data_IF_007356679144
#
_entry.id   IF_007356679144
#
_cell.length_a   1.000
_cell.length_b   1.000
_cell.length_c   1.000
_cell.angle_alpha   90.00
_cell.angle_beta   90.00
_cell.angle_gamma   90.00
#
_symmetry.space_group_name_H-M   'P 1'
#
loop_
_entity.id
_entity.type
_entity.pdbx_description
1 polymer ?
#
# COMPACT_ATOMS: atom_id res chain seq x y z
N UNK A 1 6.98 31.68 16.77
CA UNK A 1 7.02 30.55 15.79
C UNK A 1 6.73 29.16 16.83
N UNK A 2 6.54 29.90 18.09
CA UNK A 2 6.31 27.97 18.91
C UNK A 2 4.78 27.70 19.13
N UNK A 3 3.98 28.01 18.89
CA UNK A 3 2.36 28.16 18.93
C UNK A 3 1.97 27.38 17.78
N UNK A 4 2.08 26.70 17.31
CA UNK A 4 1.72 25.79 16.00
C UNK A 4 0.37 24.65 16.63
N UNK A 5 0.56 23.78 16.92
CA UNK A 5 0.18 22.22 17.16
C UNK A 5 -0.17 22.55 18.57
N UNK A 6 -1.83 22.91 18.22
CA UNK A 6 -3.21 22.59 19.87
C UNK A 6 -3.11 21.13 20.23
N UNK A 7 -2.60 20.60 19.20
CA UNK A 7 -3.20 19.11 19.53
C UNK A 7 -2.25 18.59 20.22
N UNK A 8 -1.32 18.90 20.94
CA UNK A 8 -0.32 17.96 21.69
C UNK A 8 -0.38 17.99 23.28
N UNK A 9 -1.46 18.97 23.69
CA UNK A 9 -2.24 19.27 25.13
C UNK A 9 -3.85 18.46 24.69
N UNK A 10 -3.60 17.44 25.22
CA UNK A 10 -4.64 16.48 26.19
C UNK A 10 -5.59 16.92 27.64
N UNK A 11 -5.81 18.87 27.29
CA UNK A 11 -6.51 18.99 28.46
C UNK A 11 -7.34 20.05 27.55
N UNK A 12 -8.46 20.39 28.41
CA UNK A 12 -9.20 21.82 27.34
C UNK A 12 -9.00 22.54 28.07
N UNK A 13 -8.45 23.33 29.41
CA UNK A 13 -7.82 24.37 29.99
C UNK A 13 -6.65 25.16 29.41
N UNK A 14 -5.78 24.06 28.94
CA UNK A 14 -4.41 24.43 28.54
C UNK A 14 -4.54 24.42 27.01
N UNK A 15 -5.80 23.79 26.18
CA UNK A 15 -5.96 24.07 24.81
C UNK A 15 -6.67 25.37 24.58
N UNK A 16 -7.83 25.86 25.68
CA UNK A 16 -8.53 27.02 25.64
C UNK A 16 -7.14 28.43 25.94
N UNK A 17 -6.29 27.94 26.33
CA UNK A 17 -5.41 29.00 27.25
C UNK A 17 -4.39 29.20 25.71
N UNK A 18 -4.09 28.11 25.29
CA UNK A 18 -3.17 28.04 23.88
C UNK A 18 -3.68 28.80 23.02
N UNK A 19 -5.17 28.40 22.69
CA UNK A 19 -5.80 29.14 21.70
C UNK A 19 -5.87 30.53 21.98
N UNK A 20 -6.08 31.31 23.32
CA UNK A 20 -6.08 32.40 23.55
C UNK A 20 -4.78 33.47 23.27
N UNK A 21 -4.00 32.33 23.42
CA UNK A 21 -2.10 32.88 23.17
C UNK A 21 -1.98 33.15 22.10
N UNK A 22 -2.58 31.76 21.10
CA UNK A 22 -2.58 32.40 19.44
C UNK A 22 -2.93 32.93 18.99
N UNK A 23 -3.97 34.05 19.57
CA UNK A 23 -4.79 34.59 18.60
C UNK A 23 -5.40 34.37 17.83
N UNK A 24 -5.54 34.56 16.99
CA UNK A 24 -5.86 34.75 15.40
C UNK A 24 -4.72 34.01 14.28
N UNK A 25 -3.67 33.53 14.94
CA UNK A 25 -3.02 32.27 14.31
C UNK A 25 -2.87 31.31 13.66
N UNK A 26 -2.66 30.50 12.52
CA UNK A 26 -3.11 29.92 11.86
C UNK A 26 -3.02 28.23 13.04
N UNK A 27 -3.80 27.16 12.75
CA UNK A 27 -3.41 26.21 13.85
C UNK A 27 -3.30 24.96 13.16
N UNK A 28 -2.51 24.07 13.77
CA UNK A 28 -2.36 22.83 13.13
C UNK A 28 -2.93 21.77 14.34
N UNK A 29 -3.93 21.43 13.67
CA UNK A 29 -4.89 20.09 14.42
C UNK A 29 -4.72 18.92 13.72
N UNK A 30 -3.33 18.03 14.37
CA UNK A 30 -2.97 17.01 13.84
C UNK A 30 -3.58 16.14 15.12
N UNK A 31 -4.77 15.09 15.18
CA UNK A 31 -5.89 14.48 16.28
C UNK A 31 -5.12 13.48 16.06
N UNK A 32 -4.00 12.99 15.13
CA UNK A 32 -2.73 11.60 15.61
C UNK A 32 -1.81 11.78 17.06
N UNK A 33 -1.04 12.73 16.49
CA UNK A 33 -0.74 13.80 17.82
C UNK A 33 -1.40 13.37 18.70
N UNK A 34 -2.17 13.99 19.43
CA UNK A 34 -3.33 14.64 20.42
C UNK A 34 -3.40 12.67 20.86
N UNK A 35 -4.03 11.81 19.68
CA UNK A 35 -4.45 10.34 20.63
C UNK A 35 -2.64 9.81 20.82
N UNK A 36 -1.82 10.11 20.36
CA UNK A 36 -0.34 9.13 20.56
C UNK A 36 -0.15 10.04 21.97
N UNK A 37 -0.17 11.52 22.48
CA UNK A 37 0.08 11.82 23.68
C UNK A 37 -0.94 11.40 24.77
N UNK A 38 -2.03 11.23 24.88
CA UNK A 38 -3.21 10.38 25.45
C UNK A 38 -3.40 8.59 25.31
N UNK A 39 -2.17 7.94 24.90
CA UNK A 39 -2.68 6.68 24.54
C UNK A 39 -3.04 5.96 26.15
N UNK A 40 -2.51 6.15 27.18
CA UNK A 40 -2.86 5.44 28.24
C UNK A 40 -3.64 6.46 28.95
N UNK A 41 -4.39 7.05 28.55
CA UNK A 41 -5.18 7.88 29.20
C UNK A 41 -6.65 8.14 28.99
N UNK A 42 -7.78 8.03 29.57
CA UNK A 42 -8.98 8.03 29.49
C UNK A 42 -9.49 8.97 28.10
N UNK A 43 -10.41 8.66 27.59
CA UNK A 43 -10.95 9.24 25.83
C UNK A 43 -11.92 10.49 26.75
N UNK A 44 -11.38 11.91 26.28
CA UNK A 44 -11.68 13.14 27.01
C UNK A 44 -12.49 13.97 25.60
N UNK A 45 -13.60 13.29 25.56
CA UNK A 45 -14.38 14.19 24.12
C UNK A 45 -14.72 15.35 24.27
N UNK A 46 -14.57 16.14 25.56
CA UNK A 46 -14.44 17.35 25.46
C UNK A 46 -13.47 18.19 24.84
N UNK A 47 -12.34 17.30 24.58
CA UNK A 47 -10.91 17.88 23.76
C UNK A 47 -10.92 18.14 22.43
N UNK A 48 -11.78 16.97 22.43
CA UNK A 48 -12.05 16.23 20.41
C UNK A 48 -13.07 17.72 20.20
N UNK A 49 -14.09 17.71 20.76
CA UNK A 49 -15.31 18.17 20.72
C UNK A 49 -14.27 19.91 20.53
N UNK A 50 -13.51 20.19 21.03
CA UNK A 50 -13.01 21.32 21.45
C UNK A 50 -12.16 21.56 20.17
N UNK A 51 -11.26 21.04 19.62
CA UNK A 51 -10.52 20.60 18.45
C UNK A 51 -11.34 21.27 17.08
N UNK A 52 -12.52 20.02 17.41
CA UNK A 52 -13.60 19.92 16.44
C UNK A 52 -14.19 21.23 15.88
N UNK A 53 -14.23 22.38 16.97
CA UNK A 53 -14.82 23.24 17.15
C UNK A 53 -15.24 24.30 15.93
N UNK A 54 -16.31 24.23 15.00
CA UNK A 54 -15.74 25.72 13.63
C UNK A 54 -15.13 26.51 13.54
N UNK A 55 -14.96 27.58 15.21
CA UNK A 55 -14.29 28.33 15.18
C UNK A 55 -12.75 28.21 15.00
N UNK A 56 -12.19 26.78 15.48
CA UNK A 56 -10.90 26.99 15.26
C UNK A 56 -10.37 26.08 14.27
N UNK A 57 -11.46 25.34 13.52
CA UNK A 57 -11.17 24.42 12.15
C UNK A 57 -10.82 25.52 11.46
N UNK A 58 -11.83 26.59 11.23
CA UNK A 58 -11.90 27.80 10.22
C UNK A 58 -10.25 28.16 10.02
N UNK A 59 -9.43 28.65 11.10
CA UNK A 59 -8.29 28.74 11.46
C UNK A 59 -7.06 27.62 11.31
N UNK A 60 -7.37 26.43 10.81
CA UNK A 60 -6.96 25.53 10.75
C UNK A 60 -5.90 25.56 9.37
N UNK A 61 -4.83 25.57 9.72
CA UNK A 61 -3.55 25.55 8.60
C UNK A 61 -3.28 23.72 8.12
N UNK A 62 -3.18 23.08 9.30
CA UNK A 62 -3.58 21.71 9.08
C UNK A 62 -4.73 20.87 9.64
N UNK A 63 -5.33 20.20 9.11
CA UNK A 63 -6.26 19.36 9.54
C UNK A 63 -5.57 17.52 9.33
N UNK A 64 -5.61 16.82 10.11
CA UNK A 64 -4.95 15.27 9.94
C UNK A 64 -5.89 15.02 11.23
N UNK A 65 -6.49 13.27 10.25
CA UNK A 65 -6.95 12.40 11.32
C UNK A 65 -6.76 10.91 10.15
N UNK A 66 -5.80 10.79 11.20
CA UNK A 66 -5.05 9.43 10.98
C UNK A 66 -5.51 7.78 10.97
N UNK A 67 -6.93 8.11 11.74
CA UNK A 67 -7.78 7.29 11.28
C UNK A 67 -7.95 6.36 9.91
N UNK A 68 -7.87 5.05 10.15
CA UNK A 68 -8.05 3.86 9.24
C UNK A 68 -9.50 3.53 8.99
N UNK A 69 -10.40 3.80 10.19
CA UNK A 69 -11.62 3.17 10.67
C UNK A 69 -12.52 3.90 11.12
N UNK A 70 -13.67 3.66 11.94
CA UNK A 70 -14.02 4.56 12.98
C UNK A 70 -13.87 4.35 14.10
N UNK A 71 -13.21 3.64 14.36
CA UNK A 71 -12.54 2.73 15.82
C UNK A 71 -11.34 3.79 16.19
N UNK A 72 -11.13 4.16 15.20
CA UNK A 72 -9.65 5.03 15.82
C UNK A 72 -9.73 5.88 16.85
N UNK A 73 -9.03 6.70 17.73
CA UNK A 73 -8.86 7.37 18.66
C UNK A 73 -9.36 8.77 18.11
N UNK A 74 -8.23 9.03 17.04
CA UNK A 74 -8.13 10.29 16.30
C UNK A 74 -9.85 10.58 15.05
N UNK A 75 -10.82 9.39 14.93
CA UNK A 75 -12.04 9.45 14.13
C UNK A 75 -12.48 10.64 15.36
N UNK A 76 -13.77 10.98 14.64
CA UNK A 76 -15.43 11.89 15.10
C UNK A 76 -16.17 11.44 14.05
N UNK A 77 -17.26 11.01 14.35
CA UNK A 77 -18.65 11.00 13.56
C UNK A 77 -18.64 12.58 13.20
N UNK A 78 -18.72 13.63 14.01
CA UNK A 78 -19.05 14.70 13.09
C UNK A 78 -18.00 15.27 12.27
N UNK A 79 -17.02 14.68 11.99
CA UNK A 79 -15.90 15.39 10.91
C UNK A 79 -16.49 15.94 9.40
N UNK A 80 -17.68 14.90 8.87
CA UNK A 80 -18.38 15.09 7.79
C UNK A 80 -19.05 16.61 7.88
N UNK A 81 -19.57 16.83 8.40
CA UNK A 81 -20.44 17.94 8.85
C UNK A 81 -19.39 19.21 9.04
N UNK A 82 -18.91 18.90 10.01
CA UNK A 82 -17.74 19.90 10.06
C UNK A 82 -16.62 20.47 9.13
N UNK A 83 -16.13 19.32 8.08
CA UNK A 83 -16.08 19.78 7.13
C UNK A 83 -16.54 20.35 5.86
N UNK A 84 -17.98 20.22 5.64
CA UNK A 84 -18.82 20.48 4.94
C UNK A 84 -19.58 22.14 5.34
N UNK A 85 -19.79 22.07 6.54
CA UNK A 85 -20.09 23.80 7.09
C UNK A 85 -19.01 24.50 6.98
N UNK A 86 -17.55 24.24 7.41
CA UNK A 86 -16.22 24.92 7.35
C UNK A 86 -15.64 25.37 6.47
N UNK A 87 -15.55 27.01 6.09
CA UNK A 87 -14.85 27.43 5.13
C UNK A 87 -12.95 27.22 6.12
N UNK A 88 -12.39 27.08 5.04
CA UNK A 88 -10.82 26.62 5.73
C UNK A 88 -9.93 27.65 4.75
N UNK A 89 -10.20 28.66 4.96
CA UNK A 89 -9.42 29.99 4.22
C UNK A 89 -7.51 29.87 4.34
N UNK A 90 -7.20 28.75 5.55
CA UNK A 90 -5.64 28.65 5.61
C UNK A 90 -5.35 27.52 5.38
N UNK A 91 -6.00 26.48 5.35
CA UNK A 91 -5.99 25.24 4.94
C UNK A 91 -5.17 24.69 3.88
N UNK A 92 -4.12 24.48 4.13
CA UNK A 92 -2.45 23.68 3.38
C UNK A 92 -2.78 22.38 3.21
N UNK A 93 -3.61 21.53 4.45
CA UNK A 93 -2.64 19.92 4.48
C UNK A 93 -4.42 19.93 4.84
N UNK A 94 -4.88 18.59 4.42
CA UNK A 94 -6.00 18.04 5.16
C UNK A 94 -5.79 16.64 4.56
N UNK A 95 -5.96 15.69 5.68
CA UNK A 95 -5.58 14.18 5.38
C UNK A 95 -6.67 13.51 6.61
N UNK A 96 -7.68 12.81 6.50
CA UNK A 96 -9.20 12.61 7.08
C UNK A 96 -9.60 11.40 6.28
N UNK A 97 -10.11 10.48 7.17
CA UNK A 97 -10.93 9.62 6.89
C UNK A 97 -12.94 9.55 7.26
N UNK A 98 -13.02 9.14 5.78
CA UNK A 98 -14.76 9.69 6.27
C UNK A 98 -15.46 8.47 5.68
N UNK A 99 -16.33 7.54 6.60
CA UNK A 99 -16.53 6.32 5.66
C UNK A 99 -17.83 6.19 5.00
N UNK A 100 -18.04 5.59 4.55
CA UNK A 100 -18.43 5.10 3.68
C UNK A 100 -20.01 5.70 3.75
N UNK A 101 -20.62 5.55 4.78
CA UNK A 101 -22.40 5.87 5.09
C UNK A 101 -22.20 7.29 5.09
N UNK A 102 -20.77 8.29 5.65
CA UNK A 102 -21.33 9.55 5.38
C UNK A 102 -20.95 10.17 4.23
N UNK A 103 -22.10 10.73 3.37
CA UNK A 103 -21.93 11.28 1.89
C UNK A 103 -21.41 12.58 2.03
N UNK A 104 -20.59 13.07 1.67
CA UNK A 104 -19.93 14.87 1.06
C UNK A 104 -20.56 15.30 -0.04
N UNK A 105 -22.17 15.44 0.33
CA UNK A 105 -22.70 16.14 -0.75
C UNK A 105 -22.23 17.23 -1.65
N UNK A 106 -21.56 18.13 -0.49
CA UNK A 106 -21.36 19.62 -0.96
C UNK A 106 -19.79 19.41 -0.69
N UNK A 107 -19.09 20.53 -1.57
CA UNK A 107 -17.69 20.50 -1.75
C UNK A 107 -17.33 21.51 -0.27
N UNK A 108 -16.20 20.90 0.24
CA UNK A 108 -15.53 22.25 1.40
C UNK A 108 -15.08 22.96 0.77
N UNK A 109 -14.71 23.86 0.92
CA UNK A 109 -14.01 25.02 0.43
C UNK A 109 -12.33 25.34 1.36
N UNK A 110 -11.45 25.06 0.73
CA UNK A 110 -9.90 25.45 0.83
C UNK A 110 -9.02 25.41 0.00
N UNK A 111 -9.21 27.78 -0.44
CA UNK A 111 -8.59 27.61 -1.50
C UNK A 111 -7.16 28.05 -1.32
N UNK A 112 -6.39 27.97 0.11
CA UNK A 112 -4.54 27.39 -0.16
C UNK A 112 -4.53 26.14 0.40
N UNK A 113 -5.73 24.97 -0.51
CA UNK A 113 -4.90 23.63 0.03
C UNK A 113 -4.04 22.95 -0.73
N UNK A 114 -2.92 22.32 -0.38
CA UNK A 114 -1.92 21.91 -0.71
C UNK A 114 -1.70 20.64 -1.29
N UNK A 115 -2.08 20.01 -0.21
CA UNK A 115 -2.23 18.33 0.18
C UNK A 115 -3.51 17.93 0.27
N UNK A 116 -3.86 16.99 -0.23
CA UNK A 116 -5.32 16.35 0.06
C UNK A 116 -5.03 14.80 0.25
N UNK A 117 -5.15 14.58 1.15
CA UNK A 117 -5.81 12.79 1.32
C UNK A 117 -6.77 12.78 2.06
N UNK A 118 -7.59 11.92 1.34
CA UNK A 118 -9.20 11.22 1.89
C UNK A 118 -8.68 9.92 1.56
N UNK A 119 -9.43 8.92 2.63
CA UNK A 119 -9.38 7.79 3.32
C UNK A 119 -11.33 7.10 3.29
N UNK A 120 -11.52 6.18 2.89
CA UNK A 120 -12.77 5.69 3.19
C UNK A 120 -12.71 3.77 3.40
N UNK A 121 -13.32 3.53 3.82
CA UNK A 121 -13.92 1.91 4.47
C UNK A 121 -14.79 1.50 3.42
N UNK A 122 -15.20 2.15 2.21
CA UNK A 122 -16.38 1.84 1.13
C UNK A 122 -15.94 0.51 0.99
N UNK A 123 -16.48 -0.76 0.52
CA UNK A 123 -16.26 -1.98 0.19
C UNK A 123 -16.71 -1.67 -1.44
N UNK A 124 -17.38 -0.83 -1.98
CA UNK A 124 -18.18 -1.05 -3.37
C UNK A 124 -17.77 1.04 -4.02
N UNK A 125 -17.94 0.80 -5.06
CA UNK A 125 -17.76 2.09 -5.60
C UNK A 125 -19.20 2.95 -5.43
N UNK A 126 -19.88 2.30 -5.00
CA UNK A 126 -21.57 3.01 -4.95
C UNK A 126 -21.81 3.52 -3.68
N UNK A 127 -20.81 3.03 -3.10
CA UNK A 127 -20.72 2.78 -1.27
C UNK A 127 -19.37 4.30 -0.93
N UNK A 128 -18.71 4.65 -1.88
CA UNK A 128 -17.94 5.71 -1.72
C UNK A 128 -18.35 7.27 -1.23
N UNK A 129 -18.10 7.76 0.13
CA UNK A 129 -18.38 9.23 0.17
C UNK A 129 -18.74 10.30 -0.60
N UNK A 130 -17.57 10.56 -1.50
CA UNK A 130 -17.55 11.58 -2.30
C UNK A 130 -17.53 11.52 -4.29
N UNK A 131 -18.35 11.94 -4.54
CA UNK A 131 -19.01 11.85 -6.13
C UNK A 131 -17.30 12.63 -6.82
N UNK A 132 -17.44 11.97 -8.21
CA UNK A 132 -16.29 12.86 -8.90
C UNK A 132 -16.87 14.21 -9.38
N UNK A 133 -17.82 14.38 -9.27
CA UNK A 133 -18.88 15.94 -9.14
C UNK A 133 -17.95 16.57 -7.91
N UNK A 134 -18.12 16.38 -6.92
CA UNK A 134 -17.70 17.28 -5.98
C UNK A 134 -16.22 17.42 -5.72
N UNK A 135 -15.93 16.19 -5.82
CA UNK A 135 -13.90 16.21 -5.94
C UNK A 135 -13.40 17.10 -6.89
N UNK A 136 -14.12 17.11 -8.06
CA UNK A 136 -14.03 17.84 -9.35
C UNK A 136 -14.06 19.54 -8.72
N UNK A 137 -15.02 20.16 -8.11
CA UNK A 137 -15.26 21.12 -7.71
C UNK A 137 -14.23 21.69 -6.51
N UNK A 138 -13.86 20.55 -5.65
CA UNK A 138 -12.86 20.94 -4.69
C UNK A 138 -11.51 20.68 -5.38
N UNK A 139 -11.30 19.90 -6.14
CA UNK A 139 -9.91 20.93 -6.79
C UNK A 139 -10.38 21.70 -7.51
N UNK A 140 -11.01 22.81 -8.28
CA UNK A 140 -11.22 24.14 -8.75
C UNK A 140 -10.89 24.83 -7.97
N UNK A 141 -11.50 24.89 -6.85
CA UNK A 141 -11.18 25.57 -5.80
C UNK A 141 -9.92 25.66 -4.60
N UNK A 142 -9.19 24.78 -5.29
CA UNK A 142 -7.85 24.62 -4.33
C UNK A 142 -6.57 24.38 -5.17
N UNK A 143 -6.80 25.76 -5.68
CA UNK A 143 -5.19 26.04 -6.97
C UNK A 143 -4.05 25.69 -6.90
N UNK A 144 -3.53 25.56 -5.36
CA UNK A 144 -2.41 25.39 -5.33
C UNK A 144 -2.01 24.08 -4.92
N UNK A 145 -3.04 22.90 -5.05
CA UNK A 145 -2.56 21.48 -5.19
C UNK A 145 -1.70 20.81 -5.90
N UNK A 146 -0.81 19.98 -4.88
CA UNK A 146 0.28 19.72 -5.28
C UNK A 146 0.32 18.41 -5.38
N UNK A 147 -0.40 17.68 -4.42
CA UNK A 147 -0.23 16.46 -3.83
C UNK A 147 -2.11 15.64 -3.30
N UNK A 148 -2.33 14.57 -4.18
CA UNK A 148 -3.52 13.92 -3.83
C UNK A 148 -3.02 12.43 -3.46
N UNK A 149 -3.92 12.21 -2.54
CA UNK A 149 -4.20 11.27 -2.16
C UNK A 149 -5.49 10.59 -1.61
N UNK A 150 -6.02 9.85 -2.40
CA UNK A 150 -7.33 8.89 -2.69
C UNK A 150 -7.44 8.08 -2.57
N UNK A 151 -8.44 6.90 -1.64
CA UNK A 151 -8.36 5.38 -1.26
C UNK A 151 -9.76 5.48 -0.97
N UNK A 152 -9.92 4.39 -1.99
CA UNK A 152 -11.56 3.80 -1.92
C UNK A 152 -13.07 4.92 -0.99
N UNK A 153 -12.70 6.48 -2.02
CA UNK A 153 -13.16 7.37 -1.30
C UNK A 153 -14.04 7.85 -2.23
N UNK A 154 -13.41 7.55 -3.44
CA UNK A 154 -14.43 8.41 -5.02
C UNK A 154 -15.45 7.43 -5.59
N UNK A 155 -16.66 7.91 -6.20
CA UNK A 155 -17.66 7.44 -6.95
C UNK A 155 -17.80 7.84 -8.12
N UNK A 156 -17.67 7.92 -8.90
CA UNK A 156 -17.06 7.45 -10.97
C UNK A 156 -17.79 7.54 -11.69
N UNK A 157 -19.53 7.16 -10.96
CA UNK A 157 -20.52 6.44 -11.53
C UNK A 157 -20.97 7.66 -12.30
N UNK A 158 -21.17 9.08 -11.80
CA UNK A 158 -21.63 10.10 -12.34
C UNK A 158 -20.39 10.99 -12.99
N UNK A 159 -20.11 10.78 -14.16
CA UNK A 159 -19.49 11.82 -14.90
C UNK A 159 -19.47 13.16 -14.80
N UNK A 160 -18.21 13.73 -14.55
CA UNK A 160 -18.11 15.50 -14.28
C UNK A 160 -17.22 15.75 -15.77
N UNK A 161 -17.54 16.84 -16.07
CA UNK A 161 -17.18 17.63 -17.54
C UNK A 161 -16.80 18.96 -17.09
N UNK A 162 -15.32 18.87 -17.01
CA UNK A 162 -14.27 20.44 -16.64
C UNK A 162 -12.70 19.64 -16.87
N UNK A 163 -12.18 21.04 -17.39
CA UNK A 163 -10.89 20.53 -17.76
C UNK A 163 -10.12 21.74 -17.15
N UNK A 164 -9.64 21.08 -16.24
CA UNK A 164 -7.89 22.11 -15.88
C UNK A 164 -6.94 21.21 -15.53
N UNK A 165 -5.38 21.53 -16.51
CA UNK A 165 -4.56 21.00 -16.12
C UNK A 165 -3.38 21.59 -15.69
N UNK A 166 -3.49 21.18 -14.19
CA UNK A 166 -2.59 21.39 -12.97
C UNK A 166 -1.44 20.65 -13.00
N UNK A 167 0.14 20.48 -12.44
CA UNK A 167 0.71 20.03 -12.27
C UNK A 167 0.53 19.25 -10.87
N UNK A 168 0.72 17.68 -11.32
CA UNK A 168 1.10 17.54 -9.36
C UNK A 168 2.18 16.75 -9.37
N UNK A 169 3.12 16.79 -8.17
CA UNK A 169 4.00 16.41 -7.56
C UNK A 169 3.88 15.60 -6.98
N UNK A 170 2.78 15.01 -6.41
CA UNK A 170 2.52 13.61 -5.99
C UNK A 170 0.85 12.73 -6.27
N UNK A 171 1.27 12.13 -6.53
CA UNK A 171 -0.65 11.26 -6.91
C UNK A 171 -0.67 10.20 -6.75
N UNK A 172 -1.35 9.87 -5.23
CA UNK A 172 -1.93 7.89 -4.89
C UNK A 172 -3.30 8.29 -5.11
N UNK A 173 -3.84 6.96 -6.25
CA UNK A 173 -4.94 6.73 -6.07
C UNK A 173 -5.33 5.28 -5.77
N UNK A 174 -6.21 5.00 -5.05
CA UNK A 174 -7.08 3.61 -4.87
C UNK A 174 -8.29 4.03 -5.29
N UNK A 175 -8.66 3.01 -6.39
CA UNK A 175 -10.19 3.28 -7.22
C UNK A 175 -10.63 1.79 -7.41
N UNK A 176 -11.99 1.73 -7.41
CA UNK A 176 -12.20 0.49 -7.88
C UNK A 176 -12.75 0.19 -9.09
N UNK A 177 -12.41 1.33 -9.89
CA UNK A 177 -12.09 0.53 -11.57
C UNK A 177 -11.21 2.22 -12.03
N UNK A 178 -10.65 1.97 -12.94
CA UNK A 178 -10.21 2.91 -14.44
C UNK A 178 -10.79 4.29 -14.32
N UNK A 179 -11.67 4.56 -13.81
CA UNK A 179 -12.58 5.67 -14.20
C UNK A 179 -11.85 7.08 -13.54
N UNK A 180 -11.50 6.84 -12.23
CA UNK A 180 -10.87 7.66 -11.54
C UNK A 180 -9.92 8.64 -12.40
N UNK A 181 -9.10 7.30 -12.82
CA UNK A 181 -7.65 7.72 -13.43
C UNK A 181 -8.59 8.70 -14.69
N UNK A 182 -9.07 8.61 -15.51
CA UNK A 182 -9.62 9.03 -16.55
C UNK A 182 -10.08 10.60 -15.77
N UNK A 183 -10.30 10.87 -14.90
CA UNK A 183 -11.29 11.99 -14.39
C UNK A 183 -9.88 12.91 -13.48
N UNK A 184 -8.76 11.88 -13.17
CA UNK A 184 -7.67 12.65 -12.73
C UNK A 184 -6.94 13.10 -13.56
N UNK A 185 -6.67 12.71 -15.10
CA UNK A 185 -6.04 13.01 -15.92
C UNK A 185 -6.79 14.44 -16.59
N UNK A 186 -8.10 14.32 -16.38
CA UNK A 186 -8.26 15.88 -17.08
C UNK A 186 -8.42 16.98 -16.06
N UNK A 187 -7.88 16.31 -15.16
CA UNK A 187 -7.99 17.58 -13.59
C UNK A 187 -6.09 18.15 -13.59
N UNK A 188 -5.40 17.32 -14.25
CA UNK A 188 -3.66 17.15 -13.63
C UNK A 188 -2.71 16.56 -14.43
N UNK A 189 -2.00 17.16 -15.00
CA UNK A 189 -0.87 16.74 -15.64
C UNK A 189 0.37 16.59 -14.33
N UNK A 190 0.83 15.26 -15.15
CA UNK A 190 2.16 14.54 -14.20
C UNK A 190 3.66 14.67 -14.85
N UNK A 191 4.16 15.35 -14.22
CA UNK A 191 5.69 15.99 -14.73
C UNK A 191 6.88 14.51 -14.17
N UNK A 192 7.68 14.35 -15.19
CA UNK A 192 8.55 13.09 -15.11
C UNK A 192 9.00 13.08 -13.54
N UNK A 193 9.39 14.32 -13.07
CA UNK A 193 9.51 13.92 -11.50
C UNK A 193 8.77 13.64 -10.16
N UNK A 194 7.51 13.76 -10.66
CA UNK A 194 6.54 13.12 -10.08
C UNK A 194 6.33 11.59 -9.05
N UNK A 195 6.06 11.73 -8.36
CA UNK A 195 5.78 10.51 -7.91
C UNK A 195 4.14 9.81 -7.90
N UNK A 196 3.76 8.95 -8.74
CA UNK A 196 2.70 8.67 -9.06
C UNK A 196 2.17 6.88 -8.78
N UNK A 197 1.16 6.72 -7.88
CA UNK A 197 1.09 5.14 -7.78
C UNK A 197 -0.41 5.37 -7.61
N UNK A 198 -1.62 4.19 -8.67
CA UNK A 198 -2.36 3.99 -8.98
C UNK A 198 -2.68 2.22 -8.57
N UNK A 199 -3.61 2.39 -7.61
CA UNK A 199 -3.88 1.01 -7.42
C UNK A 199 -5.58 1.10 -7.75
N UNK A 200 -5.86 -0.42 -8.40
CA UNK A 200 -6.97 -0.81 -9.18
C UNK A 200 -7.37 -2.21 -8.16
N UNK A 201 -8.58 -1.84 -7.21
CA UNK A 201 -9.25 -2.78 -6.68
C UNK A 201 -10.00 -3.55 -7.75
N UNK A 202 -10.60 -3.03 -8.71
CA UNK A 202 -11.01 -3.82 -9.95
C UNK A 202 -11.15 -3.10 -11.04
N UNK A 203 -10.78 -4.15 -12.03
CA UNK A 203 -10.68 -3.53 -13.72
C UNK A 203 -11.87 -4.13 -14.09
N UNK A 204 -12.46 -3.46 -15.01
CA UNK A 204 -13.44 -3.23 -15.77
C UNK A 204 -13.32 -3.99 -17.47
N UNK A 205 -12.03 -3.11 -17.93
CA UNK A 205 -11.82 -3.96 -19.20
C UNK A 205 -10.07 -3.55 -18.83
N UNK A 206 -8.92 -4.59 -18.82
CA UNK A 206 -7.95 -4.48 -18.40
C UNK A 206 -6.75 -3.88 -19.76
N UNK A 207 -7.46 -3.62 -21.16
CA UNK A 207 -6.88 -2.95 -21.99
C UNK A 207 -7.03 -1.32 -21.45
N UNK A 208 -8.59 -0.96 -21.88
CA UNK A 208 -8.93 0.07 -21.41
C UNK A 208 -8.04 0.88 -20.35
N UNK A 209 -8.44 0.10 -19.15
CA UNK A 209 -7.07 0.28 -18.16
C UNK A 209 -5.94 0.54 -18.21
N UNK A 210 -5.19 -0.28 -18.95
CA UNK A 210 -4.09 -0.05 -19.16
C UNK A 210 -3.29 1.24 -19.91
N UNK A 211 -4.15 1.37 -20.85
CA UNK A 211 -4.05 2.33 -22.04
C UNK A 211 -4.33 3.92 -21.11
N UNK A 212 -5.39 3.56 -20.49
CA UNK A 212 -5.44 4.78 -19.38
C UNK A 212 -4.45 5.15 -18.45
N UNK A 213 -4.29 4.17 -17.61
CA UNK A 213 -2.95 4.19 -16.92
C UNK A 213 -1.54 4.99 -17.71
N UNK A 214 -0.97 4.25 -18.76
CA UNK A 214 0.14 4.73 -19.81
C UNK A 214 -0.13 5.65 -20.33
N UNK A 215 -0.84 5.86 -20.67
CA UNK A 215 -1.28 7.14 -21.47
C UNK A 215 -1.41 8.33 -20.89
N UNK A 216 -2.06 8.44 -19.75
CA UNK A 216 -2.38 9.64 -18.77
C UNK A 216 -0.99 9.99 -18.43
N UNK A 217 -0.47 9.27 -17.97
CA UNK A 217 0.77 9.73 -17.21
C UNK A 217 2.12 9.35 -17.50
N UNK A 218 1.74 9.30 -18.98
CA UNK A 218 3.10 9.34 -19.48
C UNK A 218 4.23 8.34 -19.63
N UNK A 219 3.79 7.08 -19.07
CA UNK A 219 4.51 5.82 -19.18
C UNK A 219 4.27 5.10 -20.76
N UNK A 220 3.68 5.69 -21.87
CA UNK A 220 3.67 4.81 -23.28
C UNK A 220 4.96 5.28 -23.82
N UNK A 221 5.40 3.83 -23.25
CA UNK A 221 6.74 3.38 -24.61
C UNK A 221 8.36 3.68 -23.15
N UNK A 222 8.17 3.68 -21.75
CA UNK A 222 8.40 3.51 -20.93
C UNK A 222 8.53 1.99 -20.39
N UNK A 223 9.88 1.53 -20.12
CA UNK A 223 10.61 -0.07 -19.75
C UNK A 223 9.88 -0.04 -18.33
N UNK A 224 9.48 -1.10 -17.94
CA UNK A 224 9.34 -1.84 -17.01
C UNK A 224 10.31 -2.20 -15.99
N UNK A 225 10.30 -1.67 -14.94
CA UNK A 225 12.20 -1.71 -14.10
C UNK A 225 11.74 -3.17 -13.63
N UNK A 226 10.49 -3.36 -12.35
CA UNK A 226 10.48 -4.30 -11.37
C UNK A 226 8.67 -4.68 -11.33
N UNK A 227 8.84 -5.70 -11.43
CA UNK A 227 7.74 -6.60 -10.97
C UNK A 227 7.55 -7.23 -9.49
N UNK A 228 6.38 -6.97 -8.71
CA UNK A 228 5.89 -7.04 -7.77
C UNK A 228 4.34 -8.19 -7.09
N UNK A 229 4.49 -8.98 -7.32
CA UNK A 229 3.31 -10.26 -7.32
C UNK A 229 3.21 -10.15 -5.70
N UNK A 230 2.03 -9.86 -4.93
CA UNK A 230 2.16 -9.93 -3.55
C UNK A 230 0.51 -10.60 -3.38
N UNK A 231 0.84 -11.85 -2.52
CA UNK A 231 -0.58 -11.73 -2.03
C UNK A 231 -0.81 -10.94 -0.75
N UNK A 232 -1.95 -10.64 -1.04
CA UNK A 232 -2.54 -9.97 0.60
C UNK A 232 -3.95 -10.04 1.04
N UNK A 233 -4.21 -9.45 2.26
CA UNK A 233 -6.03 -9.40 2.53
C UNK A 233 -6.05 -7.61 3.19
N UNK A 234 -7.01 -7.15 2.20
CA UNK A 234 -7.65 -6.06 2.54
C UNK A 234 -9.43 -5.95 3.16
N UNK A 235 -9.16 -5.94 4.49
CA UNK A 235 -10.76 -5.53 5.22
C UNK A 235 -11.20 -4.17 6.17
N UNK A 236 -12.35 -3.65 5.71
CA UNK A 236 -12.70 -2.93 6.81
C UNK A 236 -13.81 -3.64 7.92
N UNK A 237 -14.01 -3.30 9.40
CA UNK A 237 -15.00 -3.67 10.29
C UNK A 237 -15.97 -2.96 9.94
N UNK A 238 -17.28 -3.24 9.60
CA UNK A 238 -18.66 -2.33 10.30
C UNK A 238 -18.50 -1.76 11.14
N UNK A 239 -19.36 -0.99 12.15
CA UNK A 239 -19.66 -0.52 13.17
C UNK A 239 -19.84 -0.65 14.13
N UNK A 240 -20.60 -1.80 14.53
CA UNK A 240 -20.56 -3.01 15.46
C UNK A 240 -19.86 -3.39 15.87
N UNK A 241 -18.83 -4.06 14.66
CA UNK A 241 -17.64 -4.94 14.59
C UNK A 241 -18.39 -6.48 14.51
N UNK A 242 -19.54 -5.93 14.01
CA UNK A 242 -20.10 -7.75 14.20
C UNK A 242 -19.52 -8.46 12.70
N UNK A 243 -19.48 -7.61 11.67
CA UNK A 243 -18.90 -8.23 10.65
C UNK A 243 -18.14 -7.55 9.89
N UNK A 244 -17.43 -7.55 9.01
CA UNK A 244 -16.54 -6.61 8.05
C UNK A 244 -17.27 -6.66 6.98
N UNK A 245 -17.05 -5.10 7.03
CA UNK A 245 -17.51 -3.88 5.56
C UNK A 245 -17.41 -4.74 4.03
N UNK A 246 -15.45 -4.73 4.66
CA UNK A 246 -15.46 -5.48 3.37
C UNK A 246 -14.52 -6.60 3.82
N UNK A 247 -14.09 -7.55 2.83
CA UNK A 247 -12.97 -8.26 3.53
C UNK A 247 -12.67 -9.73 2.01
N UNK A 248 -11.82 -8.50 1.68
CA UNK A 248 -10.88 -9.23 0.06
C UNK A 248 -9.25 -9.91 0.55
N UNK A 249 -9.18 -10.97 -0.19
CA UNK A 249 -8.46 -11.84 -0.51
C UNK A 249 -7.59 -11.73 -1.90
N UNK A 250 -6.85 -11.09 -2.45
CA UNK A 250 -6.31 -10.90 -3.40
C UNK A 250 -4.68 -10.91 -3.88
N UNK A 251 -4.49 -11.28 -5.10
CA UNK A 251 -2.91 -10.55 -5.73
C UNK A 251 -2.75 -9.54 -6.21
N UNK A 252 -2.15 -8.67 -5.86
CA UNK A 252 -1.95 -7.63 -6.50
C UNK A 252 -0.48 -7.97 -7.07
N UNK A 253 -0.64 -7.41 -8.58
CA UNK A 253 0.35 -7.20 -9.45
C UNK A 253 1.01 -5.53 -9.78
N UNK A 254 2.52 -5.58 -8.99
CA UNK A 254 2.56 -4.14 -9.04
C UNK A 254 3.69 -4.24 -10.23
N UNK A 255 3.65 -3.02 -10.91
CA UNK A 255 4.63 -2.39 -11.91
C UNK A 255 5.21 -1.49 -11.48
N UNK A 256 6.29 -1.48 -11.69
CA UNK A 256 6.93 -0.30 -11.58
C UNK A 256 7.94 0.19 -12.76
N UNK A 257 7.82 1.68 -13.32
CA UNK A 257 8.48 1.91 -14.38
C UNK A 257 9.32 2.88 -14.69
N UNK A 258 10.42 3.02 -15.31
CA UNK A 258 11.53 4.10 -15.10
C UNK A 258 11.29 5.88 -14.89
N UNK A 259 9.96 6.08 -15.28
CA UNK A 259 9.78 7.34 -15.03
C UNK A 259 8.74 7.50 -13.96
N UNK A 260 8.88 6.61 -13.08
CA UNK A 260 8.83 6.46 -11.47
C UNK A 260 6.99 6.30 -11.05
N UNK A 261 6.49 6.20 -12.81
CA UNK A 261 5.13 5.34 -12.36
C UNK A 261 4.44 3.92 -11.39
N UNK A 262 4.07 3.83 -10.71
CA UNK A 262 3.00 2.76 -9.79
C UNK A 262 2.57 2.30 -10.43
N UNK A 263 1.97 1.26 -11.03
CA UNK A 263 0.40 0.45 -11.33
C UNK A 263 0.39 -0.74 -10.19
N UNK A 264 -0.52 -1.07 -9.61
CA UNK A 264 -1.16 -1.98 -9.02
C UNK A 264 -2.44 -2.42 -9.29
N UNK A 265 -2.63 -3.70 -9.79
CA UNK A 265 -3.91 -4.51 -10.08
C UNK A 265 -4.04 -4.99 -9.08
N UNK A 266 -5.24 -5.59 -8.49
CA UNK A 266 -5.39 -6.29 -7.85
C UNK A 266 -6.30 -7.70 -8.36
N UNK A 267 -5.60 -8.83 -8.09
CA UNK A 267 -6.70 -9.91 -8.75
C UNK A 267 -7.58 -11.00 -7.72
N UNK A 268 -8.82 -10.18 -7.35
CA UNK A 268 -9.36 -10.43 -6.05
C UNK A 268 -9.44 -11.84 -6.31
N UNK A 269 -9.55 -13.22 -5.61
CA UNK A 269 -9.88 -14.43 -5.68
C UNK A 269 -10.84 -14.74 -5.43
N UNK A 270 -11.78 -14.33 -4.98
CA UNK A 270 -13.33 -14.30 -5.11
C UNK A 270 -14.05 -14.29 -6.00
N UNK A 271 -13.41 -12.83 -7.04
CA UNK A 271 -13.93 -12.28 -8.02
C UNK A 271 -13.28 -12.16 -9.10
N UNK A 272 -12.62 -12.69 -9.89
CA UNK A 272 -10.99 -12.16 -10.51
C UNK A 272 -11.97 -11.26 -12.07
N UNK A 273 -11.57 -10.20 -11.93
CA UNK A 273 -11.74 -9.23 -13.45
C UNK A 273 -10.76 -9.57 -14.48
N UNK A 274 -9.94 -9.79 -14.61
CA UNK A 274 -8.88 -9.91 -15.24
C UNK A 274 -7.77 -11.47 -15.40
N UNK A 275 -7.35 -11.88 -16.40
CA UNK A 275 -6.10 -13.09 -16.06
C UNK A 275 -4.55 -12.68 -15.99
N UNK A 276 -4.05 -13.69 -15.55
CA UNK A 276 -2.34 -13.41 -16.14
C UNK A 276 -2.12 -13.30 -17.21
N UNK A 277 -3.03 -13.95 -17.82
CA UNK A 277 -2.81 -14.66 -19.36
C UNK A 277 -2.96 -13.24 -20.32
N UNK A 278 -4.44 -12.81 -19.70
CA UNK A 278 -4.68 -11.17 -20.66
C UNK A 278 -3.38 -10.57 -20.26
N UNK A 279 -3.42 -10.47 -18.87
CA UNK A 279 -2.03 -9.06 -18.24
C UNK A 279 -0.69 -9.46 -19.00
N UNK A 280 -0.20 -10.43 -19.20
CA UNK A 280 0.81 -11.08 -20.14
C UNK A 280 0.77 -10.63 -21.32
N UNK A 281 0.05 -10.91 -22.05
CA UNK A 281 -0.33 -10.23 -23.83
C UNK A 281 -0.38 -8.61 -23.48
N UNK A 282 -1.07 -7.87 -22.82
CA UNK A 282 -1.50 -6.83 -23.35
C UNK A 282 -0.39 -5.44 -22.09
N UNK A 283 0.84 -6.67 -21.11
CA UNK A 283 1.64 -5.88 -20.81
C UNK A 283 3.14 -6.40 -20.51
N UNK A 284 3.69 -6.82 -21.76
CA UNK A 284 4.81 -7.55 -21.98
C UNK A 284 5.56 -7.18 -20.24
N UNK A 285 5.84 -8.38 -19.87
CA UNK A 285 6.76 -7.79 -18.65
C UNK A 285 8.72 -8.27 -19.14
N UNK A 286 8.50 -9.13 -20.19
CA UNK A 286 10.43 -9.71 -20.80
C UNK A 286 11.03 -9.25 -20.38
N UNK A 287 11.10 -7.70 -20.39
CA UNK A 287 12.76 -6.95 -19.79
C UNK A 287 12.56 -6.47 -18.69
N UNK A 288 11.53 -6.86 -17.79
CA UNK A 288 11.35 -6.55 -16.32
C UNK A 288 12.75 -7.25 -15.75
N UNK A 289 13.81 -6.32 -14.84
CA UNK A 289 14.50 -6.96 -14.02
C UNK A 289 14.73 -7.54 -13.12
N UNK A 290 13.60 -6.87 -12.35
CA UNK A 290 13.34 -7.45 -10.57
C UNK A 290 12.06 -7.80 -10.74
N UNK A 291 11.94 -9.01 -10.11
CA UNK A 291 10.79 -10.18 -9.61
C UNK A 291 11.21 -10.43 -8.22
N UNK A 292 9.42 -9.38 -7.62
CA UNK A 292 10.05 -10.39 -6.60
C UNK A 292 8.07 -10.91 -6.18
N UNK A 293 7.94 -11.97 -6.02
CA UNK A 293 6.69 -12.77 -5.33
C UNK A 293 6.57 -12.94 -3.71
N UNK A 294 5.74 -11.87 -3.33
CA UNK A 294 5.90 -11.47 -1.59
C UNK A 294 4.48 -11.86 -1.00
N UNK A 295 4.19 -12.67 -0.11
CA UNK A 295 3.45 -12.45 1.32
C UNK A 295 3.37 -11.09 1.86
N UNK A 296 1.93 -10.36 1.68
CA UNK A 296 1.50 -9.38 2.89
C UNK A 296 1.24 -9.60 3.80
N UNK A 297 -0.03 -9.21 4.35
CA UNK A 297 -0.15 -9.18 5.74
C UNK A 297 -0.83 -10.60 6.26
N UNK A 298 -1.29 -11.19 5.56
CA UNK A 298 -2.04 -12.87 5.39
C UNK A 298 -1.12 -13.91 6.23
N UNK A 299 -1.54 -14.38 7.18
CA UNK A 299 -1.44 -15.66 7.97
C UNK A 299 -0.99 -17.07 7.20
N UNK A 300 -2.23 -17.11 6.08
CA UNK A 300 -1.81 -18.38 5.65
C UNK A 300 -1.94 -17.77 3.89
N UNK A 301 -0.66 -18.34 3.52
CA UNK A 301 -0.42 -18.70 2.38
C UNK A 301 -1.52 -18.87 1.20
N UNK A 302 -2.46 -18.51 -0.01
CA UNK A 302 -2.91 -19.51 -0.64
C UNK A 302 -2.48 -19.76 -1.64
N UNK A 303 -3.10 -21.41 -1.99
CA UNK A 303 -2.47 -21.57 -3.59
C UNK A 303 -2.63 -20.60 -4.37
N UNK A 304 -1.65 -20.24 -5.61
CA UNK A 304 -1.30 -19.07 -6.40
C UNK A 304 -2.14 -19.39 -7.70
N UNK A 305 -2.41 -18.56 -8.48
CA UNK A 305 -3.18 -19.22 -9.77
C UNK A 305 -2.72 -19.79 -10.50
N UNK A 306 -3.50 -20.57 -11.30
CA UNK A 306 -2.57 -21.29 -12.27
C UNK A 306 -1.40 -21.28 -13.29
N UNK A 307 -2.15 -19.85 -13.78
CA UNK A 307 -2.00 -19.47 -15.40
C UNK A 307 -0.57 -17.88 -14.76
N UNK A 308 -0.53 -17.89 -13.01
CA UNK A 308 0.85 -17.26 -13.19
C UNK A 308 2.23 -17.86 -12.90
N UNK A 309 2.40 -18.77 -12.92
CA UNK A 309 3.18 -19.95 -13.44
C UNK A 309 3.48 -19.62 -14.92
N UNK A 310 2.38 -19.27 -15.91
CA UNK A 310 3.07 -18.26 -17.46
C UNK A 310 3.12 -17.34 -17.32
N UNK A 311 2.74 -16.79 -16.66
CA UNK A 311 3.30 -15.32 -16.86
C UNK A 311 4.51 -15.04 -16.17
N UNK A 312 5.20 -15.13 -14.90
CA UNK A 312 6.61 -15.66 -14.85
C UNK A 312 7.29 -16.26 -15.88
N UNK A 313 7.09 -17.38 -16.64
CA UNK A 313 7.99 -18.26 -17.33
C UNK A 313 7.94 -16.92 -18.57
N UNK A 314 7.19 -15.98 -18.52
CA UNK A 314 7.14 -14.65 -19.92
C UNK A 314 8.52 -13.93 -19.39
N UNK A 315 8.91 -14.01 -18.70
CA UNK A 315 9.79 -12.93 -18.11
C UNK A 315 11.27 -13.13 -18.31
N UNK A 316 12.15 -12.73 -19.19
CA UNK A 316 13.40 -13.09 -19.26
C UNK A 316 14.26 -12.49 -19.11
N UNK A 317 14.48 -11.07 -18.66
CA UNK A 317 15.47 -10.26 -18.50
C UNK A 317 15.37 -10.43 -16.84
N UNK A 318 15.04 -10.72 -16.02
CA UNK A 318 15.24 -11.38 -14.63
C UNK A 318 16.43 -10.80 -14.15
N UNK A 319 17.34 -10.34 -13.23
CA UNK A 319 18.36 -10.01 -13.02
C UNK A 319 18.28 -10.20 -11.12
N UNK A 320 17.26 -10.15 -10.42
CA UNK A 320 16.98 -9.77 -8.56
C UNK A 320 15.85 -10.66 -9.31
N UNK A 321 16.13 -11.58 -8.17
CA UNK A 321 14.84 -12.67 -7.82
C UNK A 321 14.24 -12.29 -6.24
N UNK A 322 12.99 -12.36 -5.33
CA UNK A 322 12.61 -12.52 -4.74
C UNK A 322 11.44 -13.10 -4.36
N UNK A 323 11.13 -14.38 -3.38
CA UNK A 323 10.71 -14.97 -3.47
C UNK A 323 10.83 -14.90 -1.61
N UNK A 324 9.19 -14.94 -0.80
CA UNK A 324 9.18 -15.16 0.38
C UNK A 324 7.83 -16.13 0.44
N UNK A 325 7.95 -16.79 1.48
CA UNK A 325 6.96 -18.41 1.52
C UNK A 325 7.21 -19.56 0.34
N UNK A 326 6.87 -20.68 0.97
CA UNK A 326 7.55 -22.11 0.01
C UNK A 326 6.58 -22.31 -1.17
N UNK A 327 5.37 -22.02 -0.87
CA UNK A 327 4.48 -22.23 -1.84
C UNK A 327 4.39 -20.86 -3.62
N UNK A 328 5.51 -20.22 -3.32
CA UNK A 328 5.98 -19.09 -4.48
C UNK A 328 7.18 -19.63 -4.85
N UNK A 329 7.78 -20.69 -4.46
CA UNK A 329 8.89 -21.95 -4.96
C UNK A 329 9.02 -22.03 -6.55
N UNK A 330 7.49 -22.70 -6.76
CA UNK A 330 7.14 -23.21 -7.45
C UNK A 330 6.62 -22.67 -8.99
N UNK A 331 6.56 -21.22 -8.79
CA UNK A 331 6.01 -20.52 -9.64
C UNK A 331 7.71 -19.69 -10.24
N UNK A 332 8.53 -19.41 -9.09
CA UNK A 332 9.85 -18.65 -9.61
C UNK A 332 10.57 -19.84 -10.57
N UNK A 333 10.36 -21.11 -10.03
CA UNK A 333 11.27 -21.81 -10.90
C UNK A 333 10.81 -22.33 -12.16
N UNK A 334 9.52 -21.93 -13.24
CA UNK A 334 9.42 -21.48 -13.42
C UNK A 334 9.98 -20.04 -14.71
N UNK A 335 10.86 -19.83 -14.15
CA UNK A 335 11.85 -18.42 -14.83
C UNK A 335 12.51 -19.34 -16.15
N UNK A 336 12.46 -18.99 -17.16
CA UNK A 336 13.70 -19.28 -18.12
C UNK A 336 15.13 -20.07 -17.23
N UNK A 337 15.86 -20.74 -17.99
CA UNK A 337 16.82 -21.50 -17.35
C UNK A 337 18.02 -20.28 -17.97
N UNK A 338 17.80 -19.17 -18.60
CA UNK A 338 18.92 -18.65 -19.46
C UNK A 338 18.34 -17.28 -19.00
N UNK A 339 17.53 -16.84 -18.16
CA UNK A 339 17.28 -15.29 -17.50
C UNK A 339 18.68 -14.99 -16.60
N UNK A 340 19.31 -14.28 -16.87
CA UNK A 340 20.68 -13.12 -16.36
C UNK A 340 20.25 -13.03 -14.58
N UNK A 341 20.06 -14.12 -13.83
CA UNK A 341 20.06 -13.71 -11.98
C UNK A 341 20.99 -13.67 -11.85
N UNK A 342 21.49 -12.60 -10.76
CA UNK A 342 22.32 -12.01 -10.43
C UNK A 342 22.32 -12.16 -9.11
N UNK A 343 21.40 -12.36 -8.38
CA UNK A 343 20.45 -11.95 -7.17
C UNK A 343 19.49 -12.65 -7.18
N UNK A 344 19.62 -13.74 -6.09
CA UNK A 344 18.24 -14.58 -5.66
C UNK A 344 18.09 -14.62 -4.56
N UNK A 345 17.03 -13.71 -4.03
CA UNK A 345 16.61 -13.95 -2.19
C UNK A 345 15.73 -14.93 -1.88
N UNK A 346 15.32 -16.11 -1.36
CA UNK A 346 14.58 -17.03 -0.61
C UNK A 346 14.31 -16.60 0.46
N UNK A 347 13.37 -15.97 0.95
CA UNK A 347 12.99 -15.83 2.61
C UNK A 347 11.43 -16.60 3.30
N UNK A 348 11.91 -17.84 3.71
CA UNK A 348 10.97 -18.92 3.81
C UNK A 348 10.63 -18.90 5.52
N UNK A 349 9.81 -18.80 6.09
CA UNK A 349 9.39 -18.92 7.43
C UNK A 349 10.11 -20.13 7.81
N UNK A 350 9.96 -21.02 7.55
CA UNK A 350 10.38 -22.23 7.79
C UNK A 350 10.66 -23.13 6.37
N UNK A 351 11.99 -23.22 6.22
CA UNK A 351 12.93 -23.84 5.65
C UNK A 351 13.56 -25.55 5.47
N UNK A 352 12.41 -26.37 4.62
CA UNK A 352 12.59 -27.46 4.82
C UNK A 352 13.85 -28.36 4.57
N UNK A 353 14.21 -29.16 4.49
CA UNK A 353 15.38 -29.89 3.47
C UNK A 353 14.99 -30.15 2.01
N UNK A 354 13.56 -30.85 2.17
CA UNK A 354 13.62 -30.73 0.84
C UNK A 354 13.64 -29.41 -0.21
N UNK A 355 13.23 -28.23 0.50
CA UNK A 355 13.26 -26.88 -0.44
C UNK A 355 14.50 -26.69 -0.38
N UNK A 356 15.71 -27.71 0.25
CA UNK A 356 17.20 -26.87 -0.39
C UNK A 356 17.13 -28.47 -1.31
N UNK A 357 16.78 -29.22 -1.35
CA UNK A 357 17.15 -30.19 -2.46
C UNK A 357 16.60 -29.62 -3.81
N UNK A 358 15.30 -28.91 -4.00
CA UNK A 358 14.92 -28.87 -4.48
C UNK A 358 15.52 -27.46 -5.44
N UNK A 359 16.16 -26.21 -4.50
CA UNK A 359 16.39 -25.01 -4.60
C UNK A 359 17.82 -26.04 -5.38
N UNK A 360 18.76 -26.29 -5.15
CA UNK A 360 19.76 -27.21 -5.58
C UNK A 360 19.75 -27.84 -6.79
N UNK A 361 18.85 -28.88 -7.13
CA UNK A 361 18.36 -28.79 -8.60
C UNK A 361 17.97 -27.89 -9.66
N UNK A 362 17.25 -26.81 -8.93
CA UNK A 362 16.74 -25.77 -9.43
C UNK A 362 18.12 -24.79 -10.21
N UNK A 363 18.72 -24.43 -9.31
CA UNK A 363 20.18 -23.62 -9.64
C UNK A 363 20.99 -24.69 -10.17
N UNK A 364 21.18 -26.09 -10.19
CA UNK A 364 22.14 -26.82 -11.21
C UNK A 364 21.52 -26.57 -12.90
N UNK A 365 20.35 -27.07 -12.03
CA UNK A 365 19.77 -26.86 -14.50
C UNK A 365 19.75 -25.68 -14.42
N UNK A 366 20.11 -24.33 -13.98
CA UNK A 366 20.46 -23.25 -14.73
C UNK A 366 21.62 -23.15 -15.25
N UNK A 367 21.86 -22.67 -16.93
CA UNK A 367 23.42 -22.99 -17.66
C UNK A 367 23.23 -21.42 -17.46
N UNK A 368 24.02 -20.98 -16.11
CA UNK A 368 24.07 -19.71 -15.57
C UNK A 368 25.69 -19.11 -16.54
N UNK A 369 25.84 -17.73 -17.38
CA UNK A 369 27.06 -17.34 -18.16
C UNK A 369 27.64 -17.05 -16.58
N UNK A 370 27.09 -16.69 -15.50
CA UNK A 370 28.11 -16.05 -14.78
C UNK A 370 27.66 -16.65 -13.14
N UNK A 371 28.19 -16.69 -11.97
CA UNK A 371 28.15 -16.67 -11.07
C UNK A 371 26.49 -15.90 -9.91
N UNK A 372 25.99 -16.31 -9.59
CA UNK A 372 25.11 -15.50 -9.08
C UNK A 372 24.89 -15.64 -7.37
N UNK A 373 24.30 -14.67 -7.13
CA UNK A 373 24.44 -14.48 -5.54
C UNK A 373 23.39 -14.94 -5.07
N UNK A 374 23.10 -16.16 -4.00
CA UNK A 374 21.60 -16.77 -3.40
C UNK A 374 21.92 -16.50 -1.95
N UNK A 375 20.73 -15.58 -2.02
CA UNK A 375 20.63 -15.16 -0.27
C UNK A 375 19.43 -16.31 -0.03
N UNK A 376 19.56 -17.24 1.18
CA UNK A 376 18.78 -17.44 2.05
C UNK A 376 18.42 -16.85 3.66
N UNK A 377 17.40 -16.68 3.44
CA UNK A 377 16.54 -15.78 4.93
C UNK A 377 15.70 -16.57 5.35
N UNK A 378 14.78 -16.33 6.42
CA UNK A 378 14.03 -16.18 7.19
C UNK A 378 14.34 -17.42 8.49
N UNK A 379 13.62 -18.44 9.31
CA UNK A 379 13.93 -19.65 9.82
C UNK A 379 14.52 -20.86 8.94
N UNK A 380 15.59 -21.45 9.66
CA UNK A 380 15.42 -22.93 9.23
C UNK A 380 14.22 -23.48 10.26
N UNK A 381 14.04 -24.99 9.78
CA UNK A 381 12.52 -25.62 10.94
C UNK A 381 12.63 -25.60 12.38
N UNK A 382 12.03 -25.64 12.98
CA UNK A 382 11.42 -25.38 14.44
C UNK A 382 11.82 -26.84 14.71
N UNK A 383 12.70 -27.80 14.95
CA UNK A 383 13.05 -28.70 15.71
C UNK A 383 13.28 -28.43 17.30
N UNK A 384 12.84 -29.72 18.45
CA UNK A 384 13.66 -29.40 19.42
C UNK A 384 15.78 -29.38 19.18
N UNK A 385 15.83 -28.16 19.82
CA UNK A 385 17.14 -28.06 19.73
C UNK A 385 18.59 -29.08 20.15
N UNK A 386 17.79 -30.17 20.78
CA UNK A 386 18.66 -31.29 21.38
C UNK A 386 18.74 -32.68 19.63
N UNK A 387 17.69 -32.36 18.92
CA UNK A 387 17.47 -33.37 17.89
C UNK A 387 18.02 -32.56 16.30
N UNK A 388 17.50 -31.38 16.77
CA UNK A 388 17.67 -30.50 15.24
C UNK A 388 19.34 -30.36 15.10
N UNK A 389 20.36 -30.22 16.28
CA UNK A 389 21.75 -29.98 15.81
C UNK A 389 22.46 -31.12 14.87
N UNK A 390 22.37 -32.46 15.58
CA UNK A 390 22.72 -33.59 14.76
C UNK A 390 22.03 -34.02 13.77
N UNK A 391 21.15 -33.95 13.55
CA UNK A 391 20.85 -35.13 11.90
C UNK A 391 20.27 -34.26 11.10
N UNK A 392 19.28 -32.98 11.61
CA UNK A 392 19.28 -32.16 10.26
C UNK A 392 19.97 -31.48 9.47
N UNK A 393 21.64 -30.75 10.58
CA UNK A 393 22.08 -30.44 10.29
C UNK A 393 23.31 -31.03 9.63
N UNK A 394 23.32 -32.36 9.81
CA UNK A 394 24.13 -32.96 9.11
C UNK A 394 23.62 -33.37 7.45
N UNK A 395 22.32 -33.59 7.07
CA UNK A 395 21.52 -33.70 6.18
C UNK A 395 21.73 -32.44 5.28
N UNK A 396 21.61 -31.44 6.13
CA UNK A 396 21.69 -30.28 5.03
C UNK A 396 23.03 -29.38 4.59
N UNK A 397 24.22 -29.77 5.16
CA UNK A 397 25.24 -29.55 5.07
C UNK A 397 26.20 -29.59 4.14
N UNK A 398 26.05 -31.05 3.22
CA UNK A 398 25.88 -31.76 1.83
C UNK A 398 25.62 -30.83 0.90
N UNK A 399 24.07 -30.06 1.10
CA UNK A 399 23.25 -29.58 0.30
C UNK A 399 24.15 -28.09 0.18
N UNK A 400 23.71 -27.56 1.14
CA UNK A 400 24.10 -26.34 1.40
C UNK A 400 25.76 -26.37 0.87
N UNK A 401 26.99 -27.15 0.71
CA UNK A 401 28.30 -26.81 0.32
C UNK A 401 28.07 -27.31 -1.59
N UNK A 402 27.06 -28.35 -1.91
CA UNK A 402 26.65 -28.56 -2.98
C UNK A 402 26.49 -27.07 -3.87
N UNK A 403 25.17 -26.33 -3.51
CA UNK A 403 25.08 -25.03 -4.04
C UNK A 403 26.10 -23.96 -4.11
N UNK A 404 26.72 -24.02 -2.86
CA UNK A 404 28.54 -23.35 -2.42
C UNK A 404 29.31 -23.50 -3.97
N UNK A 405 29.08 -24.88 -4.47
CA UNK A 405 29.72 -24.96 -5.80
C UNK A 405 29.44 -24.30 -7.31
N UNK A 406 28.03 -24.20 -7.22
CA UNK A 406 27.18 -23.21 -8.51
C UNK A 406 26.59 -22.01 -8.30
N UNK A 407 27.07 -21.24 -7.01
CA UNK A 407 26.55 -19.89 -6.96
C UNK A 407 27.22 -19.60 -5.04
N UNK A 408 27.18 -18.24 -5.10
CA UNK A 408 27.87 -17.55 -4.19
C UNK A 408 26.58 -17.26 -3.23
N UNK A 409 26.85 -18.53 -2.05
CA UNK A 409 25.49 -18.90 -1.25
C UNK A 409 25.88 -18.05 -0.14
N UNK A 410 24.74 -16.99 0.76
CA UNK A 410 24.55 -16.50 1.36
C UNK A 410 23.56 -17.01 2.62
N UNK A 411 23.68 -17.72 3.82
CA UNK A 411 22.73 -18.38 4.66
C UNK A 411 22.58 -17.16 5.32
N UNK A 412 21.31 -16.47 5.66
CA UNK A 412 21.21 -16.00 6.77
C UNK A 412 20.00 -16.12 7.56
N UNK A 413 19.43 -17.46 7.42
CA UNK A 413 18.22 -17.86 7.99
C UNK A 413 18.72 -17.74 9.52
N UNK A 414 17.43 -17.66 10.78
CA UNK A 414 17.56 -17.72 11.92
C UNK A 414 17.11 -19.22 12.29
N UNK A 415 18.30 -19.68 13.62
CA UNK A 415 17.95 -21.02 14.03
C UNK A 415 17.04 -20.45 15.28
N UNK A 416 15.63 -20.31 15.48
CA UNK A 416 15.19 -19.97 16.78
C UNK A 416 15.16 -21.45 17.43
N UNK A 417 16.22 -21.55 18.67
CA UNK A 417 16.26 -21.80 19.86
C UNK A 417 14.96 -21.39 20.75
N UNK A 418 14.23 -22.59 20.53
CA UNK A 418 12.74 -22.28 21.65
C UNK A 418 13.38 -22.68 23.26
N UNK A 419 14.27 -21.83 23.71
CA UNK A 419 13.86 -21.72 25.03
C UNK A 419 13.51 -20.54 25.97
N UNK A 420 12.26 -20.41 26.42
CA UNK A 420 12.10 -19.87 27.53
C UNK A 420 12.83 -20.16 28.45
N UNK A 421 13.01 -18.41 28.75
CA UNK A 421 14.19 -18.34 30.13
C UNK A 421 13.26 -18.81 31.12
N UNK A 422 13.59 -19.92 31.49
CA UNK A 422 13.54 -20.27 33.34
C UNK A 422 14.36 -19.60 33.80
N UNK A 423 14.25 -18.29 34.53
CA UNK A 423 15.03 -18.02 35.82
C UNK A 423 14.88 -18.93 36.76
N UNK A 424 15.76 -19.46 37.05
CA UNK A 424 15.86 -20.03 38.40
C UNK A 424 16.78 -19.02 39.32
N UNK A 425 15.31 -18.56 40.52
CA UNK A 425 16.09 -17.76 41.46
C UNK A 425 16.73 -18.80 42.60
N UNK A 426 17.50 -18.33 43.18
CA UNK A 426 18.44 -19.24 44.04
C UNK A 426 18.35 -20.20 45.10
#
# INVERSE_FOLDING_TARGET
MWARSVSTFYNLEVVNTFVHRAGQAPLSIDMDVMHNHADWMPQRDSVRDRLLHPELLSRASTFVTGAMNTYNRAYSPSINTTLTSTRFFLLKDLSVFIPHRLHVDEPFKAPLLQRLSIRSDAGDMASCPISARVLTTMFNDACYLSSVSLRRCVDTTRRSVNYTRRSLQYLSLGSFDESLVDVMSRQFQVEDESHVLIELYGVRDLSIALDSLTTAFGARGSSIDSVEIRYDNDFAASEDRSSPAYSDEFFAFRASFQSGLQIILRYDIARPTWTWEALAHLLPCENARHLGITKGRCSDPREPPADLAQFVAGMHKVHSLLATDREYFDIVTKLPADNPLAVVTFHFRAMEFEDLVFLWHWVRSRRASHPFHLHLKGSAIEGDPDDYRYDTWFMEAPTLAALGTVCVLHDEREFKSSHSVRVYRK
#
